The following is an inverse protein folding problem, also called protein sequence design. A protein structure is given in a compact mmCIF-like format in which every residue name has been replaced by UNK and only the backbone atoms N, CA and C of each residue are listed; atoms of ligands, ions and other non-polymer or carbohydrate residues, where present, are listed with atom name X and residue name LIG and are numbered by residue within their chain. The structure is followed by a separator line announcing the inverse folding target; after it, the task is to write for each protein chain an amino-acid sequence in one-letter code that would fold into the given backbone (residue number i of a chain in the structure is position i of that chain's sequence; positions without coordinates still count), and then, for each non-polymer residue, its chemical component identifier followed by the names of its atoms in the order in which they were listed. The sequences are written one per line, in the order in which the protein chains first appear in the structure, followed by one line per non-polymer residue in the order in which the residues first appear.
data_IF_613331665624
#
_entry.id   IF_613331665624
#
_cell.length_a   1.000
_cell.length_b   1.000
_cell.length_c   1.000
_cell.angle_alpha   90.00
_cell.angle_beta   90.00
_cell.angle_gamma   90.00
#
_symmetry.space_group_name_H-M   'P 1'
#
loop_
_entity.id
_entity.type
_entity.pdbx_description
1 polymer ?
#
# COMPACT_ATOMS: atom_id res chain seq x y z
N UNK A 1 -5.05 -16.65 -3.98
CA UNK A 1 -6.17 -16.28 -4.33
C UNK A 1 -5.26 -16.73 -6.42
N UNK A 2 -5.43 -17.79 -6.17
CA UNK A 2 -4.64 -18.60 -7.69
C UNK A 2 -5.58 -19.77 -8.14
N UNK A 3 -6.49 -19.87 -7.66
CA UNK A 3 -7.76 -20.95 -7.90
C UNK A 3 -9.18 -20.96 -8.70
N UNK A 4 -9.31 -20.01 -8.96
CA UNK A 4 -10.44 -19.45 -9.57
C UNK A 4 -10.47 -19.33 -10.90
N UNK A 5 -9.25 -19.07 -11.77
CA UNK A 5 -8.87 -19.61 -13.11
C UNK A 5 -9.25 -20.61 -13.68
N UNK A 6 -9.00 -22.04 -12.95
CA UNK A 6 -9.16 -23.31 -14.04
C UNK A 6 -10.47 -24.05 -13.75
N UNK A 7 -11.84 -23.40 -13.47
CA UNK A 7 -13.06 -24.22 -13.50
C UNK A 7 -13.64 -23.96 -14.79
N UNK A 8 -13.11 -22.37 -15.36
CA UNK A 8 -13.96 -21.92 -16.90
C UNK A 8 -13.87 -23.25 -17.77
N UNK A 9 -11.94 -23.30 -17.54
CA UNK A 9 -11.13 -24.26 -18.72
C UNK A 9 -12.16 -25.29 -18.99
N UNK A 10 -12.63 -26.06 -18.33
CA UNK A 10 -13.45 -27.48 -18.26
C UNK A 10 -14.48 -27.40 -18.84
N UNK A 11 -15.28 -26.97 -19.17
CA UNK A 11 -16.47 -26.49 -19.69
C UNK A 11 -16.49 -26.55 -21.46
N UNK A 12 -15.72 -26.46 -21.92
CA UNK A 12 -15.14 -26.74 -23.04
C UNK A 12 -14.66 -27.75 -23.80
N UNK A 13 -15.08 -29.45 -23.32
CA UNK A 13 -15.06 -30.67 -24.22
C UNK A 13 -15.29 -30.20 -25.92
N UNK A 14 -14.45 -29.78 -26.65
CA UNK A 14 -14.47 -30.25 -28.18
C UNK A 14 -13.03 -30.31 -28.32
N UNK A 15 -11.98 -31.54 -28.86
CA UNK A 15 -10.73 -31.36 -29.67
C UNK A 15 -10.45 -30.62 -30.15
N UNK A 16 -9.32 -30.07 -30.04
CA UNK A 16 -8.32 -29.38 -30.87
C UNK A 16 -6.98 -30.00 -30.94
N UNK A 17 -7.10 -30.32 -32.52
CA UNK A 17 -6.23 -31.15 -32.99
C UNK A 17 -4.85 -29.79 -33.12
N UNK A 18 -3.84 -30.03 -32.52
CA UNK A 18 -2.88 -29.22 -32.84
C UNK A 18 -2.05 -29.61 -34.19
N UNK A 19 -2.16 -28.85 -35.26
CA UNK A 19 -1.18 -28.81 -36.40
C UNK A 19 0.15 -27.42 -36.23
N UNK A 20 1.14 -27.50 -35.87
CA UNK A 20 2.30 -26.58 -36.03
C UNK A 20 2.48 -26.20 -37.71
N UNK A 21 2.19 -24.85 -38.42
CA UNK A 21 3.02 -24.29 -39.04
C UNK A 21 3.58 -22.66 -38.41
N UNK A 22 4.33 -21.99 -38.96
CA UNK A 22 5.12 -21.43 -38.70
C UNK A 22 4.10 -19.92 -38.71
N UNK A 23 4.50 -18.84 -38.02
CA UNK A 23 4.19 -17.57 -38.34
C UNK A 23 3.04 -16.79 -37.34
N UNK A 24 3.15 -15.78 -36.54
CA UNK A 24 2.21 -14.84 -35.64
C UNK A 24 0.82 -15.03 -35.82
N UNK A 25 0.43 -14.72 -34.25
CA UNK A 25 -1.00 -15.41 -33.91
C UNK A 25 -1.29 -13.85 -33.95
N UNK A 26 -2.10 -13.29 -35.31
CA UNK A 26 -3.05 -12.09 -35.31
C UNK A 26 -4.28 -12.89 -34.91
N UNK A 27 -4.79 -13.51 -34.28
CA UNK A 27 -6.29 -14.07 -33.30
C UNK A 27 -7.54 -12.63 -34.14
N UNK A 28 -7.95 -13.23 -35.17
CA UNK A 28 -8.78 -12.48 -36.11
C UNK A 28 -10.28 -13.06 -35.44
N UNK A 29 -10.87 -12.04 -34.97
CA UNK A 29 -12.05 -12.58 -34.14
C UNK A 29 -13.33 -13.28 -35.03
N UNK A 30 -13.25 -14.74 -35.01
CA UNK A 30 -14.77 -14.94 -35.88
C UNK A 30 -15.33 -15.65 -34.67
N UNK A 31 -16.92 -14.32 -34.79
CA UNK A 31 -18.24 -14.46 -33.87
C UNK A 31 -18.90 -13.47 -34.31
N UNK A 32 -20.21 -14.00 -34.96
CA UNK A 32 -20.48 -12.73 -35.00
C UNK A 32 -21.58 -12.76 -34.17
N UNK A 33 -21.90 -11.81 -33.37
CA UNK A 33 -23.20 -10.79 -32.38
C UNK A 33 -23.80 -11.42 -30.81
N UNK A 34 -22.55 -11.77 -30.31
CA UNK A 34 -22.14 -11.47 -28.62
C UNK A 34 -21.73 -10.48 -28.48
N UNK A 35 -22.34 -9.20 -28.19
CA UNK A 35 -21.45 -8.48 -27.50
C UNK A 35 -21.27 -8.41 -25.87
N UNK A 36 -19.97 -9.63 -25.88
CA UNK A 36 -19.39 -9.98 -24.36
C UNK A 36 -18.76 -8.42 -23.99
N UNK A 37 -19.30 -7.29 -23.63
CA UNK A 37 -18.85 -6.60 -22.84
C UNK A 37 -18.42 -6.89 -21.58
N UNK A 38 -16.90 -7.82 -21.34
CA UNK A 38 -16.21 -8.24 -20.84
C UNK A 38 -16.04 -6.85 -19.63
N UNK A 39 -16.64 -6.24 -19.26
CA UNK A 39 -16.62 -4.85 -18.33
C UNK A 39 -15.50 -5.63 -17.49
N UNK A 40 -14.03 -4.99 -18.23
CA UNK A 40 -13.36 -5.63 -17.00
C UNK A 40 -13.12 -4.35 -16.18
N UNK A 41 -13.74 -4.14 -15.08
CA UNK A 41 -13.54 -2.86 -14.20
C UNK A 41 -12.04 -3.06 -13.68
N UNK A 42 -11.24 -2.16 -14.04
CA UNK A 42 -9.53 -1.95 -13.78
C UNK A 42 -10.01 -1.47 -12.56
N UNK A 43 -9.69 -2.13 -11.30
CA UNK A 43 -9.58 -1.31 -10.10
C UNK A 43 -9.18 -0.83 -10.28
N UNK A 44 -9.54 0.83 -9.86
CA UNK A 44 -9.36 1.91 -10.01
C UNK A 44 -7.74 2.36 -8.93
N UNK A 45 -7.69 1.24 -8.00
CA UNK A 45 -6.25 1.85 -7.27
C UNK A 45 -5.21 0.20 -7.28
N UNK A 46 -4.26 0.48 -7.59
CA UNK A 46 -3.55 -0.39 -7.56
C UNK A 46 -1.89 0.76 -6.88
N UNK A 47 -0.92 -0.31 -6.47
CA UNK A 47 0.06 -0.09 -5.33
C UNK A 47 1.16 0.21 -7.06
N UNK A 48 1.89 1.27 -6.66
CA UNK A 48 3.11 1.84 -7.69
C UNK A 48 2.27 3.01 -9.13
N UNK A 49 0.96 2.90 -8.49
CA UNK A 49 0.17 4.09 -9.96
C UNK A 49 0.05 5.17 -9.11
N UNK A 50 -1.01 6.09 -9.36
CA UNK A 50 -1.17 7.45 -8.98
C UNK A 50 -2.52 6.59 -8.39
N UNK A 51 -2.92 7.65 -7.00
CA UNK A 51 -4.29 6.82 -6.24
C UNK A 51 -5.19 7.63 -7.12
N UNK A 52 -6.44 6.82 -7.04
CA UNK A 52 -7.51 7.61 -7.47
C UNK A 52 -7.91 8.89 -7.11
N UNK A 53 -7.72 9.87 -7.86
CA UNK A 53 -8.45 11.12 -6.86
C UNK A 53 -9.56 11.27 -6.99
N UNK A 54 -9.71 11.44 -5.74
CA UNK A 54 -11.19 12.77 -4.64
C UNK A 54 -10.90 13.83 -4.12
N UNK A 55 -12.26 14.38 -4.71
CA UNK A 55 -12.66 15.81 -3.96
C UNK A 55 -14.04 14.98 -2.97
N UNK A 56 -13.91 16.14 -2.05
CA UNK A 56 -15.66 16.12 -0.82
C UNK A 56 -15.49 16.82 -0.14
N UNK A 57 -16.62 16.97 0.97
CA UNK A 57 -16.99 17.46 2.02
C UNK A 57 -16.20 17.04 3.18
N UNK A 58 -14.89 17.38 3.98
CA UNK A 58 -14.67 17.24 5.50
C UNK A 58 -15.17 18.06 6.30
N UNK A 59 -15.34 17.49 7.54
CA UNK A 59 -15.55 18.38 9.15
C UNK A 59 -13.56 18.61 9.45
N UNK A 60 -13.22 19.05 9.02
CA UNK A 60 -11.74 20.02 9.96
C UNK A 60 -11.73 20.67 11.14
N UNK A 61 -11.40 20.55 12.31
CA UNK A 61 -11.17 21.44 13.22
C UNK A 61 -12.63 21.94 13.71
N UNK A 62 -13.38 21.03 13.67
CA UNK A 62 -15.41 21.15 13.56
C UNK A 62 -15.99 22.15 12.72
N UNK A 63 -15.21 22.37 11.88
CA UNK A 63 -16.07 23.13 10.59
C UNK A 63 -16.12 22.26 9.71
N UNK A 64 -16.88 22.50 8.31
CA UNK A 64 -17.02 22.16 7.47
C UNK A 64 -16.81 22.88 5.95
N UNK A 65 -15.44 22.12 5.51
CA UNK A 65 -14.57 22.58 4.54
C UNK A 65 -14.23 21.17 3.29
N UNK A 66 -14.29 21.55 2.04
CA UNK A 66 -14.11 21.21 1.03
C UNK A 66 -12.37 20.71 1.20
N UNK A 67 -12.21 19.74 1.00
CA UNK A 67 -11.04 18.43 0.86
C UNK A 67 -10.67 17.76 0.05
N UNK A 68 -9.64 17.71 -1.18
CA UNK A 68 -9.02 16.86 -2.60
C UNK A 68 -7.55 16.60 -2.22
N UNK A 69 -8.03 15.07 -2.63
CA UNK A 69 -6.58 14.57 -2.77
C UNK A 69 -5.05 15.50 -3.02
N UNK A 70 -5.54 16.16 -4.06
CA UNK A 70 -4.02 17.30 -5.04
C UNK A 70 -3.91 18.28 -3.41
N UNK A 71 -4.59 18.37 -2.41
CA UNK A 71 -4.02 19.34 -1.37
C UNK A 71 -2.60 18.80 -0.55
N UNK A 72 -2.78 17.59 -0.67
CA UNK A 72 -2.03 16.71 -0.35
C UNK A 72 -0.30 16.29 -1.23
N UNK A 73 -0.64 17.08 -1.72
CA UNK A 73 0.86 17.36 -2.78
C UNK A 73 1.99 17.42 -2.04
N UNK A 74 3.38 16.85 -2.36
CA UNK A 74 4.50 17.22 -1.38
C UNK A 74 4.54 16.52 -0.04
N UNK A 75 3.22 15.84 0.33
CA UNK A 75 3.45 15.36 1.41
C UNK A 75 3.03 14.12 1.57
N UNK A 76 3.35 13.00 2.41
CA UNK A 76 2.65 11.77 2.44
C UNK A 76 1.13 11.89 3.02
N UNK A 77 0.70 10.66 3.06
CA UNK A 77 -1.23 10.77 3.55
C UNK A 77 -0.95 9.54 3.29
N UNK A 78 -1.45 9.44 4.59
CA UNK A 78 -2.28 8.36 4.98
C UNK A 78 -3.82 8.57 5.51
N UNK A 79 -4.58 7.66 4.22
CA UNK A 79 -5.53 7.85 4.02
C UNK A 79 -6.88 6.14 4.27
N UNK A 80 -7.60 6.87 5.46
CA UNK A 80 -8.11 5.06 5.46
C UNK A 80 -9.82 5.44 5.86
N UNK A 81 -10.24 4.32 5.53
CA UNK A 81 -11.77 4.11 5.51
C UNK A 81 -12.20 3.05 6.66
N UNK A 82 -13.30 4.03 7.40
CA UNK A 82 -14.26 2.99 8.16
C UNK A 82 -15.71 2.84 7.76
N UNK A 83 -16.54 2.19 8.27
CA UNK A 83 -17.77 1.89 8.03
C UNK A 83 -18.99 3.04 8.17
N UNK A 84 -18.81 3.08 9.73
CA UNK A 84 -20.26 3.78 9.66
C UNK A 84 -19.59 4.85 11.12
N UNK A 85 -19.95 5.54 10.85
CA UNK A 85 -20.05 6.95 12.44
C UNK A 85 -20.51 6.23 13.38
N UNK A 86 -20.77 6.04 14.58
CA UNK A 86 -21.67 5.48 15.78
C UNK A 86 -21.64 4.40 16.19
N UNK A 87 -20.45 3.93 15.59
CA UNK A 87 -20.52 2.21 15.91
C UNK A 87 -19.28 2.02 16.61
N UNK A 88 -18.78 0.92 16.79
CA UNK A 88 -17.74 0.09 18.03
C UNK A 88 -16.14 0.16 17.75
N UNK A 89 -15.61 -0.24 16.73
CA UNK A 89 -14.82 -0.36 16.76
C UNK A 89 -14.08 0.73 15.87
N UNK A 90 -14.16 1.91 15.02
CA UNK A 90 -14.52 2.81 14.35
C UNK A 90 -13.67 4.42 15.00
N UNK A 91 -14.19 4.04 16.33
CA UNK A 91 -13.91 5.20 17.31
C UNK A 91 -12.70 5.21 17.66
N UNK A 92 -12.22 3.96 17.89
CA UNK A 92 -10.94 3.37 18.57
C UNK A 92 -9.98 3.86 17.63
N UNK A 93 -9.94 3.64 16.15
CA UNK A 93 -8.95 3.58 15.16
C UNK A 93 -8.81 5.27 14.85
N UNK A 94 -9.75 5.91 15.06
CA UNK A 94 -9.65 7.25 14.90
C UNK A 94 -9.24 8.07 16.05
N UNK A 95 -9.44 7.62 17.27
CA UNK A 95 -8.85 8.26 18.34
C UNK A 95 -7.12 7.81 18.23
N UNK A 96 -7.00 6.76 18.04
CA UNK A 96 -5.74 6.17 18.11
C UNK A 96 -4.66 7.28 16.68
N UNK A 97 -5.11 7.58 15.41
CA UNK A 97 -4.15 8.08 14.89
C UNK A 97 -4.64 9.64 15.36
N UNK A 98 -5.26 10.22 15.96
CA UNK A 98 -5.69 11.27 16.16
C UNK A 98 -5.02 11.79 17.08
N UNK A 99 -4.70 10.83 18.48
CA UNK A 99 -3.68 11.05 19.61
C UNK A 99 -1.83 11.19 19.28
N UNK A 100 -2.18 10.12 18.04
CA UNK A 100 -0.57 9.86 17.58
C UNK A 100 -0.15 11.09 16.14
N UNK A 101 -1.17 11.89 15.98
CA UNK A 101 -1.16 12.65 14.81
C UNK A 101 0.27 13.67 14.67
N UNK A 102 0.62 13.76 15.40
CA UNK A 102 1.86 14.72 15.78
C UNK A 102 3.31 13.99 15.44
N UNK A 103 3.40 12.62 15.56
CA UNK A 103 4.29 11.95 14.88
C UNK A 103 4.46 11.63 13.51
N UNK A 104 3.43 11.92 13.22
CA UNK A 104 3.18 11.87 11.44
C UNK A 104 3.44 12.87 10.81
N UNK A 105 2.75 14.12 11.20
CA UNK A 105 3.15 15.48 10.94
C UNK A 105 4.37 16.00 11.30
N UNK A 106 5.27 15.51 11.53
CA UNK A 106 7.20 15.12 12.59
C UNK A 106 7.71 14.88 11.00
N UNK A 107 7.08 13.65 10.46
CA UNK A 107 7.61 13.32 9.93
C UNK A 107 6.66 13.53 7.80
N UNK A 108 6.50 15.07 7.89
CA UNK A 108 5.79 15.51 6.83
C UNK A 108 4.95 14.46 6.04
N UNK A 109 3.63 13.63 7.18
CA UNK A 109 2.82 12.94 6.88
C UNK A 109 1.48 13.66 7.50
N UNK A 110 0.14 13.51 6.84
CA UNK A 110 -1.20 13.69 6.98
C UNK A 110 -1.74 12.37 7.30
N UNK A 111 -2.98 12.54 7.77
CA UNK A 111 -4.10 11.66 8.00
C UNK A 111 -5.58 12.26 7.90
N UNK A 112 -6.22 11.63 7.11
CA UNK A 112 -7.36 11.65 7.07
C UNK A 112 -8.21 10.40 6.81
N UNK A 113 -9.57 10.61 7.78
CA UNK A 113 -10.21 9.58 7.68
C UNK A 113 -11.93 9.17 6.85
N UNK A 114 -11.83 8.42 5.69
CA UNK A 114 -13.34 8.58 5.42
C UNK A 114 -14.54 7.50 5.87
N UNK A 115 -15.58 7.95 5.53
CA UNK A 115 -16.72 6.65 5.48
C UNK A 115 -17.93 7.46 4.89
N UNK A 116 -18.90 6.65 4.44
CA UNK A 116 -20.01 7.06 3.58
C UNK A 116 -20.84 7.72 4.30
N UNK A 117 -20.84 8.03 5.79
CA UNK A 117 -21.53 8.77 6.45
C UNK A 117 -21.96 10.81 6.02
N UNK A 118 -22.61 11.63 6.23
CA UNK A 118 -22.79 12.81 5.85
C UNK A 118 -21.73 13.72 6.74
N UNK A 119 -21.20 15.14 6.36
CA UNK A 119 -20.51 15.98 7.44
C UNK A 119 -21.35 16.53 8.51
N UNK A 120 -22.30 16.27 8.19
CA UNK A 120 -23.11 16.61 9.27
C UNK A 120 -23.17 15.31 10.21
N UNK A 121 -23.04 14.20 9.94
CA UNK A 121 -22.76 13.44 11.10
C UNK A 121 -21.59 13.22 11.37
N UNK A 122 -20.72 13.20 11.03
CA UNK A 122 -18.95 13.33 11.06
C UNK A 122 -19.10 14.62 12.59
N UNK A 123 -20.09 15.68 12.11
CA UNK A 123 -20.05 17.43 13.11
C UNK A 123 -20.79 16.61 14.42
N UNK A 124 -21.80 16.02 14.23
CA UNK A 124 -22.23 15.63 15.47
C UNK A 124 -21.17 14.85 16.51
N UNK A 125 -20.78 13.68 15.93
CA UNK A 125 -20.11 12.55 16.38
C UNK A 125 -19.10 13.65 16.85
N UNK A 126 -17.86 14.86 16.27
CA UNK A 126 -17.17 14.93 17.14
C UNK A 126 -17.40 15.95 18.01
N UNK A 127 -19.14 16.25 17.87
CA UNK A 127 -19.48 17.11 19.09
C UNK A 127 -19.88 16.28 20.63
N UNK A 128 -20.26 14.65 20.22
CA UNK A 128 -20.24 13.97 21.54
C UNK A 128 -18.79 13.60 21.80
N UNK A 129 -18.59 13.35 23.48
CA UNK A 129 -17.95 13.05 24.35
C UNK A 129 -17.34 11.73 23.91
N UNK A 130 -16.15 11.61 23.96
CA UNK A 130 -15.41 10.42 24.24
C UNK A 130 -16.12 9.09 25.04
N UNK A 131 -16.43 10.05 26.28
CA UNK A 131 -17.11 8.81 27.42
C UNK A 131 -18.68 8.17 26.63
N UNK A 132 -19.14 8.79 26.29
CA UNK A 132 -20.44 8.61 25.72
C UNK A 132 -20.21 8.17 24.18
N UNK A 133 -19.21 7.57 23.80
CA UNK A 133 -18.91 6.85 22.19
C UNK A 133 -18.63 7.79 21.68
N UNK A 134 -18.56 9.08 21.66
CA UNK A 134 -18.41 10.53 20.83
C UNK A 134 -16.43 9.92 20.20
N UNK A 135 -16.20 11.14 19.07
CA UNK A 135 -14.57 11.52 19.21
C UNK A 135 -14.10 12.54 19.79
N UNK A 136 -15.37 13.44 20.28
CA UNK A 136 -14.20 14.93 20.93
C UNK A 136 -13.81 15.57 19.87
N UNK A 137 -13.04 16.77 19.83
CA UNK A 137 -12.54 17.66 19.03
C UNK A 137 -11.02 16.82 18.65
N UNK A 138 -11.19 16.88 16.94
CA UNK A 138 -10.60 16.08 15.97
C UNK A 138 -8.88 16.67 16.11
N UNK A 139 -8.30 16.62 15.34
CA UNK A 139 -6.78 17.00 14.62
C UNK A 139 -6.87 16.79 13.46
N UNK A 140 -7.65 15.65 12.84
CA UNK A 140 -7.63 14.88 11.55
C UNK A 140 -8.83 15.24 10.96
N UNK A 141 -8.66 15.29 9.71
CA UNK A 141 -9.84 16.00 8.70
C UNK A 141 -11.44 14.33 9.01
N UNK A 142 -12.45 14.46 9.05
CA UNK A 142 -13.37 13.20 8.28
C UNK A 142 -14.08 13.78 7.26
N UNK A 143 -13.65 12.79 6.16
CA UNK A 143 -14.31 12.91 4.68
C UNK A 143 -15.29 12.52 4.45
N UNK A 144 -16.88 12.88 4.11
CA UNK A 144 -17.94 12.21 3.59
C UNK A 144 -17.95 11.72 2.19
N UNK A 145 -18.17 10.51 2.20
CA UNK A 145 -17.83 9.74 0.67
C UNK A 145 -19.63 9.88 1.01
N UNK A 146 -20.55 10.80 0.34
CA UNK A 146 -22.31 10.19 0.68
C UNK A 146 -22.38 9.27 -0.45
N UNK A 147 -21.49 10.01 -1.53
CA UNK A 147 -21.93 9.20 -3.13
C UNK A 147 -21.08 8.04 -3.22
N UNK A 148 -21.13 7.00 -2.29
CA UNK A 148 -20.04 5.99 -2.05
C UNK A 148 -18.85 6.21 -3.41
N UNK A 149 -18.90 7.43 -4.23
CA UNK A 149 -18.06 7.13 -5.17
C UNK A 149 -16.21 7.05 -4.94
N UNK A 150 -15.79 7.39 -3.31
CA UNK A 150 -14.63 7.73 -3.36
C UNK A 150 -14.55 6.06 -2.83
N UNK A 151 -15.48 5.39 -1.88
CA UNK A 151 -15.38 4.08 -1.24
C UNK A 151 -15.11 3.27 -2.69
N UNK A 152 -15.79 3.19 -3.17
CA UNK A 152 -15.99 2.32 -4.76
C UNK A 152 -14.56 2.75 -5.86
N UNK A 153 -13.88 3.85 -5.72
CA UNK A 153 -12.58 4.01 -6.69
C UNK A 153 -11.30 3.21 -6.11
N UNK A 154 -11.81 3.30 -4.49
CA UNK A 154 -10.77 2.50 -3.82
C UNK A 154 -10.93 1.03 -3.30
N UNK A 155 -12.02 0.38 -3.75
CA UNK A 155 -12.58 -1.09 -4.07
C UNK A 155 -12.88 -1.08 -2.16
N UNK A 156 -13.29 -0.39 -1.59
CA UNK A 156 -13.62 -0.51 0.07
C UNK A 156 -14.95 -0.26 0.26
N UNK A 157 -15.55 -0.14 -0.67
CA UNK A 157 -17.55 -0.15 -0.67
C UNK A 157 -18.00 -1.66 0.18
N UNK A 158 -18.48 -1.64 0.64
CA UNK A 158 -18.69 -2.71 1.67
C UNK A 158 -18.22 -4.06 2.01
N UNK A 159 -16.56 -4.15 1.70
CA UNK A 159 -16.36 -5.47 1.75
C UNK A 159 -15.03 -5.46 2.82
N UNK A 160 -14.49 -4.39 3.50
CA UNK A 160 -13.26 -3.72 4.19
C UNK A 160 -12.72 -2.68 4.89
N UNK A 161 -12.35 -2.57 5.82
CA UNK A 161 -11.36 -1.32 6.49
C UNK A 161 -9.96 -1.66 5.88
N UNK A 162 -9.75 -0.93 4.73
CA UNK A 162 -9.45 -0.03 3.52
C UNK A 162 -8.31 1.00 4.42
N UNK A 163 -6.98 0.85 4.45
CA UNK A 163 -6.04 2.05 4.31
C UNK A 163 -5.10 2.18 3.44
N UNK A 164 -4.69 3.25 2.90
CA UNK A 164 -3.50 3.69 1.77
C UNK A 164 -2.70 4.40 2.83
N UNK A 165 -1.68 4.34 1.93
CA UNK A 165 -0.23 5.20 2.18
C UNK A 165 0.13 5.61 0.85
N UNK A 166 -0.13 6.81 0.50
CA UNK A 166 0.23 7.69 -0.75
C UNK A 166 1.06 8.58 -0.62
N UNK A 167 2.26 8.14 -0.98
CA UNK A 167 3.56 9.27 -1.77
C UNK A 167 3.65 10.82 -1.58
N UNK A 168 4.46 11.68 -1.33
CA UNK A 168 4.42 13.09 -1.58
C UNK A 168 4.39 13.38 -3.17
N UNK A 169 4.49 12.42 -4.09
CA UNK A 169 3.75 12.72 -6.04
C UNK A 169 2.29 12.09 -6.11
N UNK A 170 1.86 11.83 -5.16
CA UNK A 170 0.79 11.27 -5.42
C UNK A 170 0.09 9.18 -5.63
N UNK A 171 1.37 8.60 -5.22
CA UNK A 171 1.63 7.32 -6.03
C UNK A 171 1.53 6.52 -4.54
N UNK A 172 0.01 5.56 -4.67
CA UNK A 172 -0.29 4.54 -3.87
C UNK A 172 1.21 3.82 -3.51
N UNK A 173 1.44 3.76 -2.39
CA UNK A 173 2.53 2.91 -1.69
C UNK A 173 2.43 1.42 -1.46
N UNK A 174 1.09 1.60 -0.48
CA UNK A 174 0.91 0.53 0.19
C UNK A 174 -0.72 0.31 0.64
N UNK A 175 -1.49 -1.31 0.18
CA UNK A 175 -3.03 -0.87 1.10
C UNK A 175 -2.63 -2.07 2.40
N UNK A 176 -3.06 -1.69 3.42
CA UNK A 176 -3.76 -2.60 3.94
C UNK A 176 -5.22 -2.66 4.32
N UNK A 177 -6.17 -4.29 4.08
CA UNK A 177 -7.28 -4.71 4.56
C UNK A 177 -7.57 -5.11 5.69
N UNK A 178 -8.37 -4.58 6.53
CA UNK A 178 -9.43 -5.63 7.10
C UNK A 178 -10.26 -6.28 7.40
N UNK A 179 -11.07 -7.60 7.22
CA UNK A 179 -12.66 -7.44 7.71
C UNK A 179 -12.80 -6.63 9.21
N UNK A 180 -13.79 -6.20 9.19
CA UNK A 180 -15.01 -5.70 10.10
C UNK A 180 -14.61 -5.67 11.79
N UNK A 181 -14.11 -7.03 12.13
CA UNK A 181 -14.21 -7.08 13.48
C UNK A 181 -12.47 -6.95 13.89
N UNK A 182 -11.87 -6.53 13.19
CA UNK A 182 -10.36 -6.64 13.55
C UNK A 182 -9.27 -4.98 13.17
N UNK A 183 -9.32 -3.96 14.57
CA UNK A 183 -9.10 -3.04 13.92
C UNK A 183 -7.73 -2.65 13.32
N UNK A 184 -6.61 -1.79 12.70
CA UNK A 184 -5.58 -1.46 12.33
C UNK A 184 -4.95 -1.13 13.24
N UNK A 185 -3.18 -0.92 13.23
CA UNK A 185 -2.35 -0.83 14.09
C UNK A 185 -1.65 0.70 13.38
N UNK A 186 -1.65 1.34 14.19
CA UNK A 186 -1.20 2.39 14.18
C UNK A 186 0.32 2.94 14.11
N UNK A 187 0.87 1.55 14.86
CA UNK A 187 2.74 1.34 14.90
C UNK A 187 3.09 0.88 13.46
N UNK A 188 2.32 -0.52 13.19
CA UNK A 188 2.41 -0.30 11.40
C UNK A 188 2.32 0.22 10.40
N UNK A 189 1.14 1.62 10.62
CA UNK A 189 1.32 2.40 9.63
C UNK A 189 2.28 4.11 9.37
N UNK A 190 2.94 3.67 10.56
CA UNK A 190 3.87 4.45 11.21
C UNK A 190 5.02 4.10 10.86
N UNK A 191 5.50 2.77 10.98
CA UNK A 191 6.57 2.13 10.29
C UNK A 191 7.16 2.00 8.99
N UNK A 192 6.19 1.90 8.50
CA UNK A 192 5.61 1.50 6.78
C UNK A 192 5.84 2.83 6.52
N UNK A 193 5.04 4.00 6.78
CA UNK A 193 5.30 5.83 6.21
C UNK A 193 7.06 6.10 6.09
N UNK A 194 7.83 5.52 7.69
CA UNK A 194 8.83 5.68 7.99
C UNK A 194 9.89 4.55 7.04
N UNK A 195 9.58 3.98 6.14
CA UNK A 195 10.12 2.95 5.75
C UNK A 195 10.07 3.61 4.37
N UNK A 196 8.49 3.56 3.59
CA UNK A 196 8.49 4.52 2.09
C UNK A 196 9.56 5.88 2.31
N UNK A 197 9.53 6.31 3.23
CA UNK A 197 10.50 7.50 3.25
C UNK A 197 11.72 7.77 3.25
N UNK A 198 12.44 6.56 4.12
CA UNK A 198 13.62 6.18 4.03
C UNK A 198 14.14 5.72 2.39
N UNK A 199 13.84 4.78 2.07
CA UNK A 199 13.43 4.54 0.73
C UNK A 199 13.58 5.08 -0.27
N UNK A 200 12.93 6.47 -0.39
CA UNK A 200 12.41 7.08 -1.18
C UNK A 200 14.12 8.64 -1.34
N UNK A 201 14.69 8.38 0.30
CA UNK A 201 15.58 9.73 0.11
C UNK A 201 16.92 9.18 0.30
N UNK A 202 17.30 7.34 0.49
CA UNK A 202 18.24 7.14 -0.03
C UNK A 202 18.91 5.75 -0.89
N UNK A 203 17.79 5.20 -1.62
CA UNK A 203 17.73 4.76 -2.98
C UNK A 203 18.13 3.02 -2.30
N UNK A 204 18.08 3.01 -0.78
CA UNK A 204 18.41 1.63 -0.24
C UNK A 204 16.77 1.02 0.26
N UNK A 205 16.70 -0.16 0.43
CA UNK A 205 15.82 -0.54 0.47
C UNK A 205 15.53 -1.46 2.15
N UNK A 206 14.45 -1.48 2.86
CA UNK A 206 14.06 -2.34 3.98
C UNK A 206 13.89 -3.39 4.08
N UNK A 207 14.32 -3.90 4.94
CA UNK A 207 14.23 -5.92 5.25
C UNK A 207 12.81 -6.07 6.07
N UNK A 208 12.60 -7.46 6.05
CA UNK A 208 11.55 -7.65 6.79
C UNK A 208 11.37 -6.97 8.50
N UNK A 209 10.21 -5.94 8.59
CA UNK A 209 10.62 -6.44 10.05
C UNK A 209 11.45 -4.90 10.24
N UNK A 210 11.95 -4.01 9.54
CA UNK A 210 13.00 -2.81 9.27
C UNK A 210 11.92 -1.47 10.23
N UNK A 211 12.75 -1.18 10.89
CA UNK A 211 12.64 0.23 11.85
C UNK A 211 13.61 1.25 11.70
N UNK A 212 13.31 2.52 12.12
CA UNK A 212 14.39 3.35 12.16
C UNK A 212 15.48 3.36 12.51
N UNK A 213 17.00 3.23 12.42
CA UNK A 213 18.27 3.19 13.17
C UNK A 213 18.33 1.24 12.55
N UNK A 214 17.99 0.72 11.76
CA UNK A 214 17.96 -0.83 11.24
C UNK A 214 18.95 -0.86 10.01
N UNK A 215 19.64 -1.48 9.99
CA UNK A 215 20.27 -2.03 8.49
C UNK A 215 19.32 -2.19 7.41
N UNK A 216 19.84 -1.87 6.25
CA UNK A 216 19.70 -1.81 5.05
C UNK A 216 20.58 -2.45 4.09
N UNK A 217 19.79 -2.61 2.98
CA UNK A 217 20.60 -2.81 1.61
C UNK A 217 20.28 -2.56 0.53
N UNK A 218 21.60 -2.06 0.53
CA UNK A 218 21.72 -1.54 -1.08
C UNK A 218 21.07 -2.59 -2.16
N UNK A 219 20.56 -1.96 -3.51
CA UNK A 219 19.95 -2.70 -4.48
C UNK A 219 21.02 -2.70 -5.70
N UNK A 220 22.50 -3.45 -4.78
CA UNK A 220 23.16 -3.76 -6.43
C UNK A 220 23.81 -4.95 -6.33
N UNK A 221 23.91 -5.91 -7.43
CA UNK A 221 23.98 -7.66 -7.46
C UNK A 221 25.37 -7.39 -7.12
N UNK A 222 26.70 -6.85 -6.98
CA UNK A 222 27.61 -6.77 -6.90
C UNK A 222 28.05 -6.77 -5.11
N UNK A 223 26.89 -5.79 -4.48
CA UNK A 223 27.15 -5.54 -3.26
C UNK A 223 26.24 -5.79 -2.33
N UNK A 224 25.07 -6.25 -3.13
CA UNK A 224 24.28 -6.99 -2.08
C UNK A 224 25.16 -8.21 -1.73
N UNK A 225 25.66 -9.24 -2.25
CA UNK A 225 26.32 -10.07 -2.00
C UNK A 225 26.92 -10.37 -0.43
N UNK A 226 27.58 -8.61 0.42
CA UNK A 226 27.65 -8.57 1.46
C UNK A 226 26.62 -8.03 2.61
N UNK A 227 25.69 -7.73 1.73
CA UNK A 227 24.32 -7.62 2.79
C UNK A 227 23.23 -8.39 3.34
N UNK A 228 23.13 -9.70 2.15
CA UNK A 228 22.45 -10.49 2.42
C UNK A 228 23.04 -11.55 3.51
N UNK A 229 24.17 -11.34 4.22
CA UNK A 229 24.34 -12.03 5.87
C UNK A 229 23.20 -11.66 6.54
N UNK A 230 22.89 -12.94 7.05
CA UNK A 230 21.42 -12.44 7.66
C UNK A 230 22.15 -11.53 9.51
N UNK A 231 20.49 -10.83 10.07
CA UNK A 231 21.06 -9.78 10.81
C UNK A 231 21.81 -10.73 12.43
N UNK A 232 22.94 -10.47 12.47
CA UNK A 232 24.03 -10.82 13.45
C UNK A 232 25.18 -11.55 12.44
N UNK A 233 25.74 -11.74 11.64
CA UNK A 233 26.46 -11.70 10.39
C UNK A 233 27.16 -10.54 9.95
N UNK A 234 26.71 -9.13 10.34
CA UNK A 234 27.43 -7.86 9.61
C UNK A 234 28.82 -7.29 10.42
N UNK A 235 29.16 -8.57 11.30
CA UNK A 235 30.62 -8.00 11.97
C UNK A 235 32.21 -8.60 11.61
N UNK A 236 31.85 -8.84 9.78
CA UNK A 236 33.02 -9.81 9.41
C UNK A 236 33.65 -9.04 8.20
N UNK A 237 32.71 -7.99 7.29
CA UNK A 237 32.93 -7.60 5.97
C UNK A 237 33.37 -6.18 6.15
N UNK A 238 35.17 -6.40 6.49
CA UNK A 238 35.97 -4.76 6.35
C UNK A 238 35.86 -4.50 5.00
N UNK A 239 35.83 -3.27 4.81
CA UNK A 239 35.76 -2.98 3.47
C UNK A 239 37.04 -3.17 3.10
N UNK A 240 37.79 -3.85 2.14
CA UNK A 240 39.07 -4.09 1.16
C UNK A 240 38.34 -3.16 -0.14
N UNK A 241 39.25 -1.75 -0.20
CA UNK A 241 39.26 -1.29 -1.37
C UNK A 241 40.50 -1.72 -2.09
N UNK A 242 40.10 -2.77 -3.18
CA UNK A 242 40.93 -3.53 -3.72
C UNK A 242 40.50 -2.83 -5.22
N UNK A 243 41.55 -2.21 -6.10
CA UNK A 243 41.12 -1.81 -7.76
C UNK A 243 41.34 -2.90 -8.59
N UNK A 244 41.22 -3.38 -9.66
CA UNK A 244 41.25 -3.58 -11.27
C UNK A 244 40.96 -5.29 -11.00
N UNK A 245 40.46 -5.04 -11.85
CA UNK A 245 39.54 -6.66 -12.52
C UNK A 245 40.90 -8.14 -13.03
N UNK A 246 41.94 -7.40 -13.33
CA UNK A 246 42.62 -9.21 -13.23
C UNK A 246 43.06 -10.11 -12.49
N UNK A 247 43.07 -9.91 -11.63
CA UNK A 247 43.75 -10.87 -10.45
C UNK A 247 42.74 -11.94 -9.84
N UNK A 248 41.35 -11.66 -10.26
CA UNK A 248 40.18 -12.22 -9.57
C UNK A 248 40.22 -13.88 -10.65
N UNK A 249 40.87 -14.11 -11.32
CA UNK A 249 40.86 -15.44 -12.04
C UNK A 249 41.40 -16.14 -11.23
N UNK A 250 42.62 -16.30 -10.50
CA UNK A 250 43.55 -17.27 -9.97
C UNK A 250 42.85 -17.67 -8.63
N UNK A 251 42.11 -16.83 -7.52
CA UNK A 251 41.83 -17.27 -6.71
C UNK A 251 40.71 -18.05 -6.46
N UNK A 252 39.48 -17.87 -7.73
CA UNK A 252 38.45 -18.96 -7.87
C UNK A 252 38.79 -20.12 -8.06
N UNK A 253 39.99 -20.76 -8.48
CA UNK A 253 40.39 -22.31 -8.70
C UNK A 253 41.15 -22.71 -7.44
N UNK A 254 41.33 -21.81 -6.47
CA UNK A 254 41.87 -22.49 -5.10
C UNK A 254 40.78 -23.25 -4.14
N UNK A 255 39.76 -22.08 -4.14
CA UNK A 255 38.51 -22.51 -2.97
C UNK A 255 37.74 -23.30 -3.82
N UNK A 256 37.39 -24.00 -4.70
CA UNK A 256 36.65 -24.95 -4.94
C UNK A 256 37.59 -26.42 -5.15
N UNK A 257 38.89 -26.39 -4.79
CA UNK A 257 39.46 -27.90 -4.51
C UNK A 257 39.63 -28.06 -3.29
N UNK A 258 39.03 -27.20 -2.00
CA UNK A 258 39.09 -27.72 -0.49
C UNK A 258 37.82 -28.37 0.16
N UNK A 259 36.84 -28.49 -0.91
CA UNK A 259 35.06 -28.74 -0.69
C UNK A 259 35.00 -30.18 -0.60
N UNK A 260 36.51 -31.23 -0.59
CA UNK A 260 35.94 -32.52 -1.53
C UNK A 260 37.46 -33.22 -0.56
N UNK A 261 37.18 -32.69 1.21
CA UNK A 261 37.32 -34.22 1.67
C UNK A 261 36.34 -34.30 3.64
#
# INVERSE_FOLDING_TARGET
FYVTLIEIANLATHKIECHCFNEIPTCVNVFPNLSLHLVINFLSYTVSKPAPEWEGTAVINGEIKELKLSDFRGKYLVFFFYPLDFTFVCPTEILAFNDRIEEFRRINTNVVACSVDSHFTHLAWMNTPRKEGGLGKLKIPLLSDLTHKISKDYGVFLDDLGLFIIDDRGILRQITMNDLPVGRSVDETLRLVQAFQYTDQHGEVCPAGWKPGQDTVRPCVHLSMNAWLWPGEIGKASVMDIGDDAERFRLLRVVQHNRAL
#
